data_IF_077736327511
#
_entry.id   IF_077736327511
#
_cell.length_a   1.000
_cell.length_b   1.000
_cell.length_c   1.000
_cell.angle_alpha   90.00
_cell.angle_beta   90.00
_cell.angle_gamma   90.00
#
_symmetry.space_group_name_H-M   'P 1'
#
loop_
_entity.id
_entity.type
_entity.pdbx_description
1 polymer ?
#
# COMPACT_ATOMS: atom_id res chain seq x y z
N UNK A 1 -24.08 -62.69 37.56
CA UNK A 1 -24.69 -61.36 37.19
C UNK A 1 -23.28 -60.50 37.30
N UNK A 2 -23.28 -59.34 35.97
CA UNK A 2 -22.57 -58.76 36.01
C UNK A 2 -22.29 -57.66 37.06
N UNK A 3 -21.40 -57.53 37.87
CA UNK A 3 -21.23 -56.54 39.25
C UNK A 3 -20.84 -55.09 38.20
N UNK A 4 -21.99 -54.38 37.82
CA UNK A 4 -21.66 -52.88 37.11
C UNK A 4 -20.95 -52.51 38.18
N UNK A 5 -19.45 -51.90 37.60
CA UNK A 5 -18.36 -51.39 38.29
C UNK A 5 -18.85 -49.68 38.19
N UNK A 6 -19.67 -49.30 39.03
CA UNK A 6 -19.94 -47.88 38.88
C UNK A 6 -18.77 -47.38 39.29
N UNK A 7 -18.26 -46.17 38.62
CA UNK A 7 -17.00 -45.46 38.26
C UNK A 7 -17.58 -44.17 39.22
N UNK A 8 -16.73 -44.26 40.70
CA UNK A 8 -17.03 -43.10 41.27
C UNK A 8 -17.04 -41.62 40.87
N UNK A 9 -17.80 -40.74 40.79
CA UNK A 9 -17.80 -39.29 40.45
C UNK A 9 -15.96 -38.82 40.85
N UNK A 10 -15.30 -39.19 41.74
CA UNK A 10 -14.20 -38.39 41.82
C UNK A 10 -12.83 -38.98 40.71
N UNK A 11 -13.36 -40.29 40.16
CA UNK A 11 -12.53 -40.41 38.46
C UNK A 11 -12.74 -40.15 37.71
N UNK A 12 -14.04 -39.97 37.44
CA UNK A 12 -14.65 -38.99 36.24
C UNK A 12 -14.20 -37.35 36.51
N UNK A 13 -13.96 -37.24 37.76
CA UNK A 13 -13.28 -35.71 37.91
C UNK A 13 -11.87 -35.67 37.49
N UNK A 14 -11.14 -36.79 37.70
CA UNK A 14 -9.43 -36.50 37.71
C UNK A 14 -9.51 -37.08 36.16
N UNK A 15 -10.26 -37.97 35.86
CA UNK A 15 -9.55 -38.34 34.31
C UNK A 15 -10.35 -36.66 33.05
N UNK A 16 -11.40 -35.99 33.54
CA UNK A 16 -12.06 -34.89 32.68
C UNK A 16 -10.27 -33.81 33.28
N UNK A 17 -9.70 -33.29 34.47
CA UNK A 17 -8.62 -33.02 34.58
C UNK A 17 -7.96 -33.28 33.54
N UNK A 18 -7.40 -34.63 33.57
CA UNK A 18 -6.21 -34.79 33.08
C UNK A 18 -6.52 -34.63 31.24
N UNK A 19 -7.20 -34.90 30.73
CA UNK A 19 -7.52 -34.52 29.47
C UNK A 19 -7.74 -33.12 29.52
N UNK A 20 -8.06 -32.05 30.28
CA UNK A 20 -8.17 -30.70 30.34
C UNK A 20 -6.43 -30.35 30.24
N UNK A 21 -5.88 -30.89 31.03
CA UNK A 21 -4.69 -30.54 31.59
C UNK A 21 -3.50 -31.19 29.80
N UNK A 22 -3.85 -31.98 29.08
CA UNK A 22 -3.55 -32.74 27.85
C UNK A 22 -3.37 -31.43 26.48
N UNK A 23 -4.84 -30.94 26.61
CA UNK A 23 -4.93 -30.20 25.49
C UNK A 23 -4.69 -28.62 25.85
N UNK A 24 -4.54 -28.27 26.92
CA UNK A 24 -3.80 -27.02 27.33
C UNK A 24 -1.83 -27.07 26.81
N UNK A 25 -1.24 -28.40 27.32
CA UNK A 25 -0.10 -28.34 27.38
C UNK A 25 0.38 -28.80 25.53
N UNK A 26 -0.75 -29.41 24.77
CA UNK A 26 -0.03 -29.44 23.32
C UNK A 26 -0.76 -28.30 22.03
N UNK A 27 -0.89 -26.95 22.69
CA UNK A 27 -1.21 -25.88 22.17
C UNK A 27 -0.04 -25.20 21.35
N UNK A 28 0.63 -25.92 20.41
CA UNK A 28 2.06 -24.85 19.62
C UNK A 28 1.33 -23.03 20.19
N UNK A 29 2.73 -22.86 20.55
CA UNK A 29 2.66 -21.09 20.77
C UNK A 29 2.63 -20.82 19.12
N UNK A 30 1.76 -19.97 18.85
CA UNK A 30 1.61 -19.13 17.61
C UNK A 30 2.55 -17.98 17.42
N UNK A 31 4.01 -18.41 17.06
CA UNK A 31 4.55 -17.44 16.39
C UNK A 31 4.62 -16.51 15.30
N UNK A 32 4.07 -15.37 15.76
CA UNK A 32 4.28 -14.51 14.67
C UNK A 32 5.83 -13.42 14.79
N UNK A 33 6.33 -13.74 14.20
CA UNK A 33 7.66 -12.72 13.47
C UNK A 33 7.02 -11.67 13.40
N UNK A 34 7.01 -10.29 13.86
CA UNK A 34 6.98 -9.28 12.92
C UNK A 34 7.41 -9.28 11.52
N UNK A 35 6.59 -9.07 10.40
CA UNK A 35 6.64 -8.82 9.01
C UNK A 35 8.14 -7.84 8.98
N UNK A 36 9.15 -8.54 8.27
CA UNK A 36 10.51 -8.02 8.36
C UNK A 36 10.36 -6.75 6.98
N UNK A 37 10.30 -5.47 7.76
CA UNK A 37 9.84 -4.19 7.32
C UNK A 37 11.28 -4.05 6.10
N UNK A 38 10.30 -4.66 4.87
CA UNK A 38 10.69 -4.51 3.39
C UNK A 38 11.39 -3.18 3.54
N UNK A 39 12.59 -2.59 3.85
CA UNK A 39 12.93 -1.26 4.05
C UNK A 39 12.32 -0.29 3.11
N UNK A 40 11.02 0.86 3.38
CA UNK A 40 10.59 1.29 2.62
C UNK A 40 11.75 2.38 1.89
N UNK A 41 11.70 1.45 -0.04
CA UNK A 41 12.48 2.22 -0.57
C UNK A 41 12.44 4.02 -0.06
N UNK A 42 13.02 4.23 0.04
CA UNK A 42 13.16 5.82 0.34
C UNK A 42 12.66 6.33 -1.07
N UNK A 43 11.33 7.08 -1.70
CA UNK A 43 11.11 6.98 -3.04
C UNK A 43 11.47 9.00 -2.53
N UNK A 44 12.63 9.72 -3.72
CA UNK A 44 12.54 11.05 -4.14
C UNK A 44 11.36 11.21 -5.41
N UNK A 45 10.67 12.53 -4.79
CA UNK A 45 9.17 12.95 -5.88
C UNK A 45 9.50 14.45 -6.40
N UNK A 46 9.38 14.45 -7.83
CA UNK A 46 9.36 15.94 -8.38
C UNK A 46 8.14 15.68 -8.96
N UNK A 47 7.80 17.62 -9.22
CA UNK A 47 6.74 17.58 -10.29
C UNK A 47 6.80 18.77 -10.66
N UNK A 48 6.57 18.97 -12.40
CA UNK A 48 7.03 19.89 -13.11
C UNK A 48 5.56 20.16 -13.67
N UNK A 49 4.87 21.40 -13.94
CA UNK A 49 3.60 21.67 -14.34
C UNK A 49 4.91 22.76 -15.71
N UNK A 50 3.90 22.27 -17.15
CA UNK A 50 4.30 22.86 -18.55
C UNK A 50 3.04 23.12 -19.00
N UNK A 51 3.61 23.27 -20.64
CA UNK A 51 2.37 23.85 -21.22
C UNK A 51 2.48 22.50 -22.47
N UNK A 52 0.79 22.13 -23.17
CA UNK A 52 0.79 21.12 -24.14
C UNK A 52 2.59 21.21 -25.34
N UNK A 53 2.54 22.14 -25.40
CA UNK A 53 4.06 22.50 -26.72
C UNK A 53 5.33 21.54 -26.00
N UNK A 54 5.56 21.51 -24.65
CA UNK A 54 6.72 21.35 -23.70
C UNK A 54 6.75 19.96 -23.41
N UNK A 55 5.18 18.98 -23.40
CA UNK A 55 5.14 18.07 -22.38
C UNK A 55 6.69 17.38 -22.69
N UNK A 56 6.88 16.96 -24.60
CA UNK A 56 7.31 15.79 -25.02
C UNK A 56 9.08 16.09 -24.75
N UNK A 57 9.44 16.90 -24.37
CA UNK A 57 10.64 17.54 -23.92
C UNK A 57 10.69 17.71 -22.48
N UNK A 58 9.85 17.73 -21.34
CA UNK A 58 9.76 17.56 -20.20
C UNK A 58 9.55 15.76 -19.43
N UNK A 59 8.80 14.80 -20.40
CA UNK A 59 9.38 13.67 -20.55
C UNK A 59 10.06 13.15 -20.69
N UNK A 60 11.15 13.45 -21.66
CA UNK A 60 12.35 13.22 -22.14
C UNK A 60 13.78 13.55 -21.19
N UNK A 61 13.08 14.75 -20.28
CA UNK A 61 14.26 14.94 -19.48
C UNK A 61 14.00 14.25 -18.27
N UNK A 62 12.70 14.01 -17.70
CA UNK A 62 12.41 12.67 -16.65
C UNK A 62 13.18 11.13 -17.14
N UNK A 63 12.68 11.01 -18.45
CA UNK A 63 13.47 9.76 -18.42
C UNK A 63 15.02 10.13 -18.31
N UNK A 64 15.33 10.87 -19.03
CA UNK A 64 17.03 11.28 -19.02
C UNK A 64 17.64 11.14 -17.78
N UNK A 65 16.75 11.77 -16.85
CA UNK A 65 17.58 12.32 -15.12
C UNK A 65 17.62 10.72 -14.20
N UNK A 66 16.66 9.76 -15.01
CA UNK A 66 16.21 8.58 -14.44
C UNK A 66 15.11 8.49 -13.53
N UNK A 67 14.17 9.81 -13.93
CA UNK A 67 13.21 9.34 -12.70
C UNK A 67 11.89 9.17 -13.45
N UNK A 68 11.74 8.05 -13.08
CA UNK A 68 9.90 7.04 -13.25
C UNK A 68 8.84 7.96 -13.42
N UNK A 69 8.30 8.44 -14.39
CA UNK A 69 6.78 8.83 -13.99
C UNK A 69 5.81 8.28 -13.70
N UNK A 70 5.33 8.89 -13.13
CA UNK A 70 4.25 7.84 -12.26
C UNK A 70 2.88 8.40 -12.25
N UNK A 71 2.55 9.92 -12.48
CA UNK A 71 1.45 10.56 -12.52
C UNK A 71 1.55 11.51 -13.80
N UNK A 72 0.25 11.75 -14.48
CA UNK A 72 0.42 12.90 -15.69
C UNK A 72 -1.27 13.68 -15.03
N UNK A 73 -1.22 14.81 -15.09
CA UNK A 73 -2.32 15.56 -14.44
C UNK A 73 -2.67 16.07 -15.84
N UNK A 74 -3.78 16.66 -16.75
CA UNK A 74 -4.27 17.55 -17.72
C UNK A 74 -4.79 18.29 -17.14
N UNK A 75 -4.78 19.84 -17.17
CA UNK A 75 -5.49 20.72 -16.87
C UNK A 75 -5.71 21.93 -17.84
N UNK A 76 -6.80 22.46 -18.63
CA UNK A 76 -7.60 23.64 -19.16
C UNK A 76 -7.51 24.93 -18.46
N UNK A 77 -6.75 25.52 -18.87
CA UNK A 77 -7.36 27.02 -18.07
C UNK A 77 -7.92 27.88 -19.29
N UNK A 78 -9.25 28.37 -19.44
CA UNK A 78 -9.51 29.44 -20.20
C UNK A 78 -8.96 30.59 -19.78
N UNK A 79 -8.22 31.42 -20.59
CA UNK A 79 -7.67 33.01 -20.16
C UNK A 79 -8.78 34.09 -19.98
N UNK A 80 -9.47 34.01 -21.02
CA UNK A 80 -10.38 34.99 -21.42
C UNK A 80 -11.68 34.50 -21.87
N UNK A 81 -13.01 34.69 -21.65
CA UNK A 81 -13.90 34.56 -22.19
C UNK A 81 -14.74 35.90 -22.49
N UNK A 82 -14.87 36.67 -23.74
CA UNK A 82 -15.49 37.68 -23.88
C UNK A 82 -16.68 37.32 -24.40
N UNK A 83 -17.66 38.33 -23.76
CA UNK A 83 -19.18 37.57 -24.27
C UNK A 83 -19.73 37.85 -25.66
N UNK A 84 -18.91 37.82 -26.76
CA UNK A 84 -19.32 37.84 -28.34
C UNK A 84 -18.39 36.94 -29.08
N UNK A 85 -18.59 37.07 -30.65
CA UNK A 85 -17.72 36.07 -31.60
C UNK A 85 -16.19 35.80 -31.46
N UNK A 86 -15.82 36.71 -30.59
CA UNK A 86 -14.52 36.81 -30.51
C UNK A 86 -13.27 35.12 -29.91
N UNK A 87 -12.72 35.04 -30.94
CA UNK A 87 -11.31 34.01 -29.89
C UNK A 87 -11.64 33.43 -28.54
N UNK A 88 -11.75 32.64 -28.22
CA UNK A 88 -11.40 31.79 -26.70
C UNK A 88 -9.60 31.39 -26.91
N UNK A 89 -8.98 32.01 -25.90
CA UNK A 89 -7.95 31.95 -25.12
C UNK A 89 -7.76 30.39 -24.67
N UNK A 90 -7.47 29.31 -24.70
CA UNK A 90 -7.26 28.06 -24.39
C UNK A 90 -6.20 28.09 -23.90
N UNK A 91 -4.99 27.58 -22.61
CA UNK A 91 -4.19 27.02 -22.75
C UNK A 91 -4.04 25.95 -21.94
N UNK A 92 -3.56 24.99 -22.35
CA UNK A 92 -3.78 23.43 -22.30
C UNK A 92 -2.26 22.95 -21.21
N UNK A 93 -2.02 23.15 -20.01
CA UNK A 93 -1.12 22.66 -18.80
C UNK A 93 -1.38 21.02 -18.51
N UNK A 94 0.20 20.64 -18.26
CA UNK A 94 0.24 19.28 -17.67
C UNK A 94 0.65 19.28 -16.68
N UNK A 95 0.69 18.95 -15.60
CA UNK A 95 1.79 18.41 -14.12
C UNK A 95 2.08 17.23 -14.41
N UNK A 96 3.24 16.83 -14.56
CA UNK A 96 3.97 15.58 -14.09
C UNK A 96 4.79 15.18 -12.92
N UNK A 97 4.69 14.03 -12.69
CA UNK A 97 4.99 13.83 -11.13
C UNK A 97 6.08 12.33 -11.40
N UNK A 98 7.16 12.30 -11.26
CA UNK A 98 7.79 11.51 -11.50
C UNK A 98 8.62 11.28 -10.05
N UNK A 99 8.85 9.87 -10.01
CA UNK A 99 9.56 9.26 -8.23
C UNK A 99 10.91 9.15 -9.23
N UNK A 100 12.04 9.00 -8.16
CA UNK A 100 13.32 7.90 -8.47
C UNK A 100 13.33 7.61 -7.03
N UNK A 101 14.18 6.38 -6.73
CA UNK A 101 14.69 5.99 -5.57
C UNK A 101 15.97 6.47 -4.50
N UNK A 102 15.40 7.08 -3.69
CA UNK A 102 16.57 8.11 -3.02
C UNK A 102 17.83 7.04 -2.86
N UNK A 103 19.00 7.92 -3.35
CA UNK A 103 20.43 6.80 -2.93
C UNK A 103 20.61 7.13 -1.48
N UNK A 104 21.00 6.05 -1.00
CA UNK A 104 21.18 6.02 0.34
C UNK A 104 22.93 6.90 0.35
N UNK A 105 22.77 7.90 0.72
CA UNK A 105 24.00 8.93 1.16
C UNK A 105 24.45 8.21 2.68
#
# INVERSE_FOLDING_TARGET
MPATRRLGLPAIVLVSLALIAITISTGRVAQSYPDAEKGAVKWEYNTATVEAGELQVKLAEFGTNGWEVFSVHHATQVLEQDQGPKTRLVVEKFQITGRKPATRQ
#
